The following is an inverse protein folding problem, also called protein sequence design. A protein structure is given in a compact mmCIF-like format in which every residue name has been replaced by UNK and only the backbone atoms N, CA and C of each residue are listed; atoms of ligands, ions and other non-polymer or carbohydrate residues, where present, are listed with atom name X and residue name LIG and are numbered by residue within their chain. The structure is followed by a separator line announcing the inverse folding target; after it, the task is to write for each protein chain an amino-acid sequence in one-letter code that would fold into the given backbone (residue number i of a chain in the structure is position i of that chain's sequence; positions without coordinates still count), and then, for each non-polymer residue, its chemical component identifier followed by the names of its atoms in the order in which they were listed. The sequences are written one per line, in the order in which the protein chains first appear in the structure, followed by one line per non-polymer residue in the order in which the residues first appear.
data_IF_509417957316
#
_entry.id   IF_509417957316
#
_cell.length_a   1.000
_cell.length_b   1.000
_cell.length_c   1.000
_cell.angle_alpha   90.00
_cell.angle_beta   90.00
_cell.angle_gamma   90.00
#
_symmetry.space_group_name_H-M   'P 1'
#
loop_
_entity.id
_entity.type
_entity.pdbx_description
1 polymer ?
#
# COMPACT_ATOMS: atom_id res chain seq x y z
N UNK A 1 9.32 22.52 -14.78
CA UNK A 1 10.01 21.32 -13.87
C UNK A 1 9.44 20.36 -13.33
N UNK A 2 9.40 18.96 -13.49
CA UNK A 2 8.55 18.15 -12.01
C UNK A 2 9.01 18.31 -10.91
N UNK A 3 8.52 18.79 -9.92
CA UNK A 3 8.86 18.51 -8.76
C UNK A 3 9.06 17.25 -8.20
N UNK A 4 10.83 17.41 -8.19
CA UNK A 4 10.87 15.69 -7.90
C UNK A 4 10.72 15.34 -6.15
N UNK A 5 9.93 14.11 -6.37
CA UNK A 5 9.14 13.71 -5.22
C UNK A 5 9.86 13.54 -3.85
N UNK A 6 11.34 13.52 -4.00
CA UNK A 6 12.08 13.09 -2.34
C UNK A 6 12.66 14.72 -2.04
N UNK A 7 12.59 15.55 -2.69
CA UNK A 7 12.53 16.87 -2.82
C UNK A 7 11.26 17.42 -1.75
N UNK A 8 9.97 17.28 -2.11
CA UNK A 8 8.78 17.58 -1.34
C UNK A 8 8.90 17.37 0.23
N UNK A 9 9.55 15.60 0.24
CA UNK A 9 9.81 15.33 1.47
C UNK A 9 11.58 15.80 2.66
N UNK A 10 11.81 16.77 1.88
CA UNK A 10 13.13 17.17 2.41
C UNK A 10 14.19 15.90 2.41
N UNK A 11 14.07 15.59 1.04
CA UNK A 11 14.82 14.00 1.14
C UNK A 11 16.07 14.67 -0.80
N UNK A 12 17.37 13.95 -0.06
CA UNK A 12 18.25 13.65 -1.35
C UNK A 12 18.47 12.75 -2.31
N UNK A 13 17.36 11.63 -2.11
CA UNK A 13 17.51 10.61 -2.66
C UNK A 13 15.81 9.64 -1.98
N UNK A 14 15.66 8.75 -3.03
CA UNK A 14 14.90 7.88 -2.31
C UNK A 14 15.12 6.84 -1.60
N UNK A 15 16.30 6.80 -1.16
CA UNK A 15 16.80 5.74 -0.27
C UNK A 15 16.64 6.64 1.28
N UNK A 16 16.83 7.75 0.99
CA UNK A 16 16.80 8.84 2.01
C UNK A 16 15.15 8.92 2.76
N UNK A 17 14.74 9.04 1.31
CA UNK A 17 12.86 8.87 1.92
C UNK A 17 12.06 7.51 2.16
N UNK A 18 12.77 6.23 2.12
CA UNK A 18 12.16 5.17 2.15
C UNK A 18 13.15 4.91 3.84
N UNK A 19 14.16 5.37 4.26
CA UNK A 19 14.55 5.38 5.51
C UNK A 19 13.81 6.21 6.40
N UNK A 20 13.10 7.58 6.04
CA UNK A 20 11.89 8.40 6.94
C UNK A 20 10.76 7.59 6.93
N UNK A 21 10.19 7.12 6.23
CA UNK A 21 8.96 6.07 6.10
C UNK A 21 9.68 4.94 6.94
N UNK A 22 10.49 4.29 6.65
CA UNK A 22 10.56 3.05 7.98
C UNK A 22 10.77 3.46 9.49
N UNK A 23 11.02 4.50 9.53
CA UNK A 23 10.77 5.45 11.05
C UNK A 23 10.38 6.23 11.29
N UNK A 24 9.04 6.42 10.43
CA UNK A 24 7.28 6.92 10.54
C UNK A 24 7.58 8.24 10.75
N UNK A 25 8.54 8.96 10.33
CA UNK A 25 8.83 10.41 10.79
C UNK A 25 7.83 11.49 10.25
N UNK A 26 7.56 12.13 11.03
CA UNK A 26 6.49 13.14 10.52
C UNK A 26 6.28 13.95 9.45
N UNK A 27 7.06 14.43 8.67
CA UNK A 27 6.84 14.99 7.12
C UNK A 27 7.10 14.26 6.24
N UNK A 28 7.18 12.63 6.45
CA UNK A 28 6.52 11.48 5.77
C UNK A 28 4.99 10.89 5.59
N UNK A 29 4.39 11.25 6.91
CA UNK A 29 3.28 10.85 7.07
C UNK A 29 2.04 10.69 6.08
N UNK A 30 2.05 12.01 5.06
CA UNK A 30 1.15 12.47 4.03
C UNK A 30 1.56 10.70 3.09
N UNK A 31 2.67 10.19 2.83
CA UNK A 31 3.24 9.27 1.91
C UNK A 31 2.63 7.61 2.69
N UNK A 32 2.83 7.56 4.10
CA UNK A 32 2.66 6.67 4.77
C UNK A 32 0.68 6.15 4.36
N UNK A 33 0.00 8.00 4.99
CA UNK A 33 -1.12 7.43 4.16
C UNK A 33 -1.81 7.12 3.27
N UNK A 34 -0.80 7.24 1.81
CA UNK A 34 -0.97 6.92 0.51
C UNK A 34 -0.89 5.24 0.63
N UNK A 35 0.26 4.87 1.02
CA UNK A 35 0.79 3.69 1.44
C UNK A 35 -0.51 2.97 2.00
N UNK A 36 -0.89 3.69 2.98
CA UNK A 36 -1.90 2.50 3.78
C UNK A 36 -3.14 2.30 3.62
N UNK A 37 -3.41 3.59 2.66
CA UNK A 37 -5.03 3.23 1.67
C UNK A 37 -4.89 2.08 -0.05
N UNK A 38 -3.21 2.20 -0.33
CA UNK A 38 -2.99 1.22 -1.32
C UNK A 38 -3.52 -0.14 -0.87
N UNK A 39 -2.37 -0.21 0.52
CA UNK A 39 -2.42 -2.12 1.30
C UNK A 39 -3.95 -2.45 1.41
N UNK A 40 -4.79 -1.21 2.12
CA UNK A 40 -5.92 -2.35 2.78
C UNK A 40 -7.04 -2.28 1.44
N UNK A 41 -6.53 -1.16 0.53
CA UNK A 41 -7.63 -1.09 -0.75
C UNK A 41 -7.23 -2.73 -1.30
N UNK A 42 -6.09 -3.30 -1.58
CA UNK A 42 -5.63 -4.55 -1.81
C UNK A 42 -5.86 -5.60 -1.23
N UNK A 43 -6.03 -5.72 -0.11
CA UNK A 43 -6.16 -6.61 1.43
C UNK A 43 -7.43 -6.79 1.01
N UNK A 44 -8.02 -5.90 0.90
CA UNK A 44 -9.84 -6.35 0.91
C UNK A 44 -10.50 -5.89 -0.31
N UNK A 45 -9.97 -6.54 -1.54
CA UNK A 45 -10.03 -6.79 -2.60
C UNK A 45 -10.77 -5.51 -3.76
N UNK A 46 -10.58 -4.70 -2.32
CA UNK A 46 -11.74 -2.77 -3.00
C UNK A 46 -13.07 -2.96 -3.15
N UNK A 47 -13.54 -3.75 -1.73
CA UNK A 47 -14.65 -4.22 -1.35
C UNK A 47 -15.13 -2.53 -0.80
N UNK A 48 -16.69 -3.02 -1.00
CA UNK A 48 -17.38 -2.07 0.03
C UNK A 48 -16.78 -2.41 1.46
N UNK A 49 -17.33 -1.26 2.12
CA UNK A 49 -16.93 -1.76 3.56
C UNK A 49 -18.87 -2.21 4.17
N UNK A 50 -19.44 -3.00 3.76
CA UNK A 50 -20.61 -3.17 4.17
C UNK A 50 -20.87 -3.87 5.69
N UNK A 51 -19.89 -4.13 6.28
CA UNK A 51 -20.24 -4.56 7.73
C UNK A 51 -19.47 -4.11 9.14
N UNK A 52 -19.44 -4.38 9.92
CA UNK A 52 -18.01 -3.96 11.00
C UNK A 52 -16.87 -4.93 10.86
N UNK A 53 -17.18 -6.19 10.36
CA UNK A 53 -16.23 -7.54 10.20
C UNK A 53 -15.13 -6.72 8.78
N UNK A 54 -15.74 -6.41 7.97
CA UNK A 54 -14.69 -5.82 6.80
C UNK A 54 -14.75 -4.59 7.26
N UNK A 55 -15.06 -3.72 7.89
CA UNK A 55 -14.50 -2.47 8.64
C UNK A 55 -13.25 -2.96 9.71
N UNK A 56 -12.85 -3.49 10.57
CA UNK A 56 -12.10 -4.45 11.48
C UNK A 56 -10.70 -4.76 10.49
N UNK A 57 -11.10 -5.63 9.12
CA UNK A 57 -10.23 -6.04 8.38
C UNK A 57 -9.34 -4.80 7.81
N UNK A 58 -10.09 -3.83 6.80
CA UNK A 58 -9.77 -2.56 6.60
C UNK A 58 -8.74 -1.81 7.27
N UNK A 59 -8.96 -1.47 8.86
CA UNK A 59 -8.18 -0.86 9.90
C UNK A 59 -7.46 -1.82 9.94
N UNK A 60 -7.37 -2.87 10.28
CA UNK A 60 -5.79 -3.78 10.43
C UNK A 60 -4.71 -4.29 9.30
N UNK A 61 -5.33 -3.77 8.02
CA UNK A 61 -4.59 -3.14 6.56
C UNK A 61 -3.88 -2.21 6.93
N UNK A 62 -4.33 -1.44 7.70
CA UNK A 62 -3.50 0.20 7.78
C UNK A 62 -2.60 0.12 9.04
N UNK A 63 -1.73 1.25 9.10
CA UNK A 63 -0.76 1.52 10.65
C UNK A 63 -2.01 1.97 11.28
N UNK A 64 -2.29 1.73 12.78
CA UNK A 64 -3.09 2.05 13.46
C UNK A 64 -3.25 3.22 14.50
N UNK A 65 -4.07 3.78 14.72
CA UNK A 65 -3.99 5.03 15.61
C UNK A 65 -3.52 5.24 17.33
N UNK A 66 -2.85 6.23 17.48
CA UNK A 66 -2.21 6.22 18.51
C UNK A 66 -3.40 7.30 19.56
N UNK A 67 -3.04 6.95 20.69
CA UNK A 67 -4.07 8.16 21.90
C UNK A 67 -3.97 9.62 20.93
N UNK A 68 -5.00 10.17 21.16
CA UNK A 68 -5.78 11.45 20.43
C UNK A 68 -6.07 11.45 19.44
N UNK A 69 -5.28 10.50 18.53
CA UNK A 69 -5.44 10.25 17.37
C UNK A 69 -6.37 9.49 16.29
N UNK A 70 -6.73 9.91 15.07
CA UNK A 70 -8.03 8.70 14.63
C UNK A 70 -7.77 8.54 12.70
N UNK A 71 -8.18 7.73 12.72
CA UNK A 71 -7.88 7.60 11.05
C UNK A 71 -9.24 7.40 10.47
N UNK A 72 -9.60 8.57 9.46
CA UNK A 72 -10.79 8.72 8.93
C UNK A 72 -10.86 7.96 7.67
N UNK A 73 -11.51 6.71 7.59
CA UNK A 73 -11.82 6.65 6.01
C UNK A 73 -13.50 7.05 5.70
N UNK A 74 -12.78 7.91 4.19
CA UNK A 74 -13.61 8.35 3.58
C UNK A 74 -13.95 7.37 2.72
N UNK A 75 -15.77 6.99 2.30
CA UNK A 75 -16.53 6.49 1.25
C UNK A 75 -17.09 7.26 0.51
N UNK A 76 -17.38 6.91 -0.86
CA UNK A 76 -18.95 6.91 -1.23
C UNK A 76 -19.87 6.32 -1.03
N UNK A 77 -20.96 6.16 -2.03
CA UNK A 77 -22.29 6.50 -1.58
C UNK A 77 -22.54 4.60 -1.49
N UNK A 78 -21.41 4.00 -1.65
CA UNK A 78 -21.40 2.54 -1.62
C UNK A 78 -20.21 1.30 -1.02
N UNK A 79 -20.24 2.81 -0.24
CA UNK A 79 -19.41 2.67 0.98
C UNK A 79 -18.13 1.96 0.66
N UNK A 80 -17.87 2.70 -0.77
CA UNK A 80 -16.35 2.32 -1.23
C UNK A 80 -15.19 3.30 -0.79
N UNK A 81 -13.85 2.89 -0.22
CA UNK A 81 -13.07 3.37 0.40
C UNK A 81 -12.59 4.78 -1.03
N UNK A 82 -12.37 6.02 -0.65
CA UNK A 82 -11.90 6.72 -1.75
C UNK A 82 -10.93 7.71 -1.47
N UNK A 83 -10.49 7.98 0.21
CA UNK A 83 -9.27 8.46 0.81
C UNK A 83 -9.32 7.90 2.09
N UNK A 84 -7.94 8.01 2.63
CA UNK A 84 -7.72 7.76 4.22
C UNK A 84 -6.96 8.70 4.33
N UNK A 85 -7.21 9.26 5.71
CA UNK A 85 -6.41 10.54 6.39
C UNK A 85 -6.37 10.18 7.70
N UNK A 86 -5.32 9.98 8.27
CA UNK A 86 -4.57 10.42 9.66
C UNK A 86 -5.14 11.69 10.30
N UNK A 87 -5.66 11.84 11.64
CA UNK A 87 -5.84 13.15 12.07
C UNK A 87 -5.77 13.06 13.67
N UNK A 88 -6.12 14.76 14.37
CA UNK A 88 -6.15 14.20 15.86
C UNK A 88 -7.80 14.46 15.75
N UNK A 89 -8.20 14.03 16.63
CA UNK A 89 -9.80 13.74 16.86
C UNK A 89 -9.98 14.75 17.75
N UNK A 90 -11.05 16.21 17.56
CA UNK A 90 -11.71 16.93 18.26
C UNK A 90 -10.91 18.38 17.79
N UNK A 91 -9.65 18.46 17.52
CA UNK A 91 -8.92 19.58 17.13
C UNK A 91 -9.39 19.83 15.61
N UNK A 92 -10.71 21.20 15.60
CA UNK A 92 -10.96 21.84 14.46
C UNK A 92 -10.50 22.12 13.14
N UNK A 93 -9.07 22.51 13.65
CA UNK A 93 -8.04 22.52 12.21
C UNK A 93 -8.02 21.02 11.77
N UNK A 94 -7.28 20.20 12.59
CA UNK A 94 -7.00 19.18 12.09
C UNK A 94 -8.19 18.18 10.96
N UNK A 95 -9.87 18.12 11.50
CA UNK A 95 -10.72 18.10 11.18
C UNK A 95 -11.17 18.71 9.80
N UNK A 96 -10.74 19.82 9.70
CA UNK A 96 -11.17 20.46 8.66
C UNK A 96 -10.29 20.37 7.70
N UNK A 97 -9.32 20.17 7.61
CA UNK A 97 -7.87 19.59 6.17
C UNK A 97 -8.53 18.65 6.15
N UNK A 98 -9.30 17.24 6.94
CA UNK A 98 -9.42 15.59 6.54
C UNK A 98 -10.71 16.42 6.17
N UNK A 99 -11.72 16.90 6.31
CA UNK A 99 -12.88 17.54 5.57
C UNK A 99 -12.75 17.70 4.17
N UNK A 100 -11.69 18.33 3.87
CA UNK A 100 -11.48 19.37 2.77
C UNK A 100 -10.92 18.07 1.54
N UNK A 101 -10.08 17.33 2.06
CA UNK A 101 -9.49 16.20 0.93
C UNK A 101 -10.52 15.35 1.12
N UNK A 102 -11.21 14.98 2.26
CA UNK A 102 -12.63 13.81 1.73
C UNK A 102 -13.51 14.24 0.73
N UNK A 103 -13.95 15.40 0.92
CA UNK A 103 -14.71 16.08 -0.30
C UNK A 103 -13.97 16.39 -1.24
N UNK A 104 -13.28 16.58 -1.62
CA UNK A 104 -12.22 16.58 -3.02
C UNK A 104 -12.35 15.21 -4.04
N UNK A 105 -12.09 14.53 -3.10
CA UNK A 105 -12.01 12.77 -3.10
C UNK A 105 -13.32 12.12 -3.93
N UNK A 106 -14.91 13.11 -3.12
CA UNK A 106 -15.96 12.59 -3.64
C UNK A 106 -16.29 11.79 -2.51
N UNK A 107 -16.02 12.10 -1.56
CA UNK A 107 -16.80 11.13 -0.32
C UNK A 107 -18.05 12.11 0.16
N UNK A 108 -18.57 11.11 0.91
CA UNK A 108 -20.17 11.45 1.42
C UNK A 108 -20.49 10.68 3.19
N UNK A 109 -19.84 9.66 3.59
CA UNK A 109 -19.44 9.44 4.81
C UNK A 109 -18.42 8.64 4.73
N UNK A 110 -17.79 8.52 6.22
CA UNK A 110 -16.65 8.28 6.73
C UNK A 110 -17.20 7.07 7.60
N UNK A 111 -15.91 6.50 7.86
CA UNK A 111 -15.49 5.19 8.92
C UNK A 111 -14.55 5.86 10.09
N UNK A 112 -14.56 5.69 11.70
CA UNK A 112 -13.41 6.30 11.89
C UNK A 112 -12.55 5.11 12.86
N UNK A 113 -11.31 4.87 12.92
CA UNK A 113 -10.65 4.33 13.61
C UNK A 113 -9.43 5.02 14.52
N UNK A 114 -10.08 4.62 15.79
CA UNK A 114 -9.17 5.59 16.80
C UNK A 114 -8.73 4.49 17.82
N UNK A 115 -7.59 5.29 18.73
CA UNK A 115 -7.13 4.31 19.78
C UNK A 115 -8.24 4.74 21.50
N UNK A 116 -8.46 3.80 21.57
CA UNK A 116 -9.16 3.65 22.66
C UNK A 116 -8.73 3.96 24.20
N UNK A 117 -6.68 4.22 24.03
CA UNK A 117 -6.70 5.79 24.78
C UNK A 117 -6.72 6.81 25.21
N UNK A 118 -7.60 7.34 23.68
CA UNK A 118 -8.53 8.55 23.53
C UNK A 118 -9.51 8.54 24.32
N UNK A 119 -10.02 10.17 25.46
CA UNK A 119 -11.01 9.84 25.41
C UNK A 119 -12.42 9.79 24.54
N UNK A 120 -13.42 9.53 25.08
CA UNK A 120 -14.45 9.24 24.00
C UNK A 120 -15.14 10.53 23.29
N UNK A 121 -15.20 11.56 24.60
CA UNK A 121 -16.02 12.97 24.23
C UNK A 121 -14.95 13.25 23.12
N UNK A 122 -13.97 13.34 22.85
CA UNK A 122 -12.70 13.48 21.62
C UNK A 122 -13.45 12.60 20.21
N UNK A 123 -14.27 11.55 20.55
CA UNK A 123 -14.67 10.83 18.92
C UNK A 123 -15.76 11.31 18.70
N UNK A 124 -16.69 11.98 19.89
CA UNK A 124 -18.19 12.25 19.28
C UNK A 124 -17.89 13.75 19.16
N UNK A 125 -16.87 14.95 19.86
CA UNK A 125 -16.93 15.90 18.94
C UNK A 125 -16.24 16.02 17.80
N UNK A 126 -15.60 14.85 17.77
CA UNK A 126 -15.13 14.81 15.83
C UNK A 126 -16.42 14.49 14.81
N UNK A 127 -17.17 13.26 15.41
CA UNK A 127 -18.43 12.87 14.69
C UNK A 127 -19.24 14.08 14.24
N UNK A 128 -19.59 14.60 15.40
CA UNK A 128 -20.39 16.07 15.64
C UNK A 128 -19.87 17.07 14.33
N UNK A 129 -18.47 17.30 13.92
CA UNK A 129 -18.09 18.11 13.07
C UNK A 129 -18.43 17.96 11.58
N UNK A 130 -18.21 16.48 11.54
CA UNK A 130 -18.52 15.50 9.69
C UNK A 130 -20.01 15.50 9.70
N UNK A 131 -21.05 15.19 10.67
CA UNK A 131 -22.40 14.82 10.73
C UNK A 131 -23.01 16.59 10.64
N UNK A 132 -22.67 17.87 11.01
CA UNK A 132 -22.81 18.80 10.66
C UNK A 132 -22.97 19.63 9.14
N UNK A 133 -21.90 18.71 8.44
CA UNK A 133 -21.74 19.54 6.88
C UNK A 133 -22.67 18.15 6.41
N UNK A 134 -23.21 16.97 6.60
CA UNK A 134 -24.13 15.95 6.08
C UNK A 134 -23.10 14.78 5.70
N UNK A 135 -21.62 14.94 6.43
CA UNK A 135 -21.23 13.84 5.90
C UNK A 135 -21.61 12.41 7.13
N UNK A 136 -22.20 11.56 6.86
CA UNK A 136 -22.46 10.42 8.05
C UNK A 136 -21.24 9.67 8.47
N UNK A 137 -21.26 9.43 9.67
CA UNK A 137 -20.46 8.69 9.72
C UNK A 137 -20.83 7.42 10.28
N UNK A 138 -20.83 6.20 9.47
CA UNK A 138 -21.20 5.17 9.34
C UNK A 138 -20.82 4.15 10.78
N UNK A 139 -19.68 4.01 11.40
CA UNK A 139 -19.29 3.04 12.29
C UNK A 139 -17.88 3.84 12.63
N UNK A 140 -17.87 3.72 14.15
CA UNK A 140 -16.44 3.55 14.64
C UNK A 140 -16.08 2.73 15.37
N UNK A 141 -14.63 2.35 15.42
CA UNK A 141 -13.72 1.45 15.68
C UNK A 141 -12.93 1.90 16.83
N UNK A 142 -12.97 1.10 17.98
CA UNK A 142 -11.80 1.43 19.21
C UNK A 142 -11.17 0.26 18.91
N UNK A 143 -9.45 0.93 18.94
CA UNK A 143 -8.32 -0.40 18.98
C UNK A 143 -7.66 -0.10 20.58
N UNK A 144 -8.07 -1.09 20.80
CA UNK A 144 -7.19 -1.80 22.46
C UNK A 144 -5.96 -2.13 22.58
N UNK A 145 -4.27 -1.27 22.66
CA UNK A 145 -3.48 -1.82 22.25
C UNK A 145 -3.07 -2.93 23.71
N UNK A 146 -3.48 -2.76 24.51
CA UNK A 146 -3.17 -3.47 25.64
C UNK A 146 -3.39 -4.90 25.63
N UNK A 147 -4.85 -5.10 24.80
CA UNK A 147 -5.66 -6.54 24.36
C UNK A 147 -5.23 -6.93 23.14
N UNK A 148 -4.89 -6.05 22.44
CA UNK A 148 -4.66 -5.99 21.07
C UNK A 148 -6.44 -6.15 20.36
N UNK A 149 -7.60 -5.47 20.84
CA UNK A 149 -8.75 -5.07 20.82
C UNK A 149 -9.68 -4.68 19.60
N UNK A 150 -10.60 -4.79 19.17
CA UNK A 150 -10.98 -3.62 17.89
C UNK A 150 -12.95 -3.47 18.39
N UNK A 151 -13.51 -2.56 18.82
CA UNK A 151 -14.26 -2.71 19.39
C UNK A 151 -15.60 -1.97 18.02
N UNK A 152 -15.75 -2.32 18.04
CA UNK A 152 -17.19 -2.04 16.63
C UNK A 152 -18.23 -1.27 17.85
N UNK A 153 -18.52 0.17 17.60
CA UNK A 153 -19.82 0.37 17.62
C UNK A 153 -20.84 0.69 17.15
N UNK A 154 -20.37 0.46 16.23
CA UNK A 154 -22.17 0.36 16.00
C UNK A 154 -22.63 -1.50 15.84
N UNK A 155 -21.87 -2.21 16.09
CA UNK A 155 -22.19 -3.20 16.35
C UNK A 155 -22.54 -3.83 17.77
N UNK A 156 -21.34 -2.89 18.63
CA UNK A 156 -21.42 -3.42 19.83
C UNK A 156 -20.70 -4.76 20.33
N UNK A 157 -19.40 -5.30 19.38
CA UNK A 157 -18.66 -6.43 19.05
C UNK A 157 -17.25 -5.98 18.96
N UNK A 158 -16.41 -6.86 20.13
CA UNK A 158 -14.95 -7.05 20.08
C UNK A 158 -14.46 -7.83 19.46
N UNK A 159 -13.60 -7.47 18.58
CA UNK A 159 -12.66 -8.21 17.88
C UNK A 159 -10.98 -9.07 18.65
N UNK A 160 -10.47 -10.18 18.49
CA UNK A 160 -9.38 -10.67 18.90
C UNK A 160 -8.51 -10.93 18.18
N UNK A 161 -7.56 -10.17 16.97
CA UNK A 161 -6.53 -10.82 15.95
C UNK A 161 -5.76 -11.61 16.59
N UNK A 162 -5.03 -12.62 16.01
CA UNK A 162 -4.48 -13.41 16.57
C UNK A 162 -2.89 -13.10 16.29
N UNK A 163 -2.30 -12.04 15.54
CA UNK A 163 -1.25 -11.30 15.63
C UNK A 163 -1.56 -9.87 15.49
N UNK A 164 -0.07 -9.43 16.24
CA UNK A 164 0.20 -7.27 16.37
C UNK A 164 0.14 -6.72 14.98
N UNK A 165 -0.31 -5.44 14.83
CA UNK A 165 -0.06 -4.35 14.12
C UNK A 165 0.62 -3.45 14.26
N UNK A 166 0.97 -2.63 13.63
CA UNK A 166 1.79 -1.54 13.16
C UNK A 166 1.47 -0.14 13.91
N UNK A 167 1.84 0.21 14.76
CA UNK A 167 1.56 1.49 15.85
C UNK A 167 2.02 3.15 14.52
N UNK A 168 1.21 3.77 14.49
CA UNK A 168 1.41 5.25 14.07
C UNK A 168 2.91 5.98 15.12
N UNK A 169 3.80 6.26 14.66
CA UNK A 169 4.39 7.55 14.84
C UNK A 169 4.18 8.61 15.39
N UNK A 170 3.22 9.10 16.30
CA UNK A 170 2.02 10.39 15.62
C UNK A 170 3.22 11.24 16.35
N UNK A 171 4.19 12.34 16.47
CA UNK A 171 4.83 13.50 16.57
C UNK A 171 3.60 15.15 16.71
N UNK A 172 3.62 15.68 17.63
CA UNK A 172 2.75 16.43 17.90
C UNK A 172 2.66 17.92 17.11
N UNK A 173 3.33 17.71 15.99
CA UNK A 173 3.64 18.77 14.87
C UNK A 173 3.42 18.71 13.16
N UNK A 174 2.77 19.38 12.68
CA UNK A 174 2.28 20.34 11.73
C UNK A 174 1.93 18.57 10.68
N UNK A 175 0.09 18.89 10.39
CA UNK A 175 -0.11 18.46 9.31
C UNK A 175 -0.32 19.29 8.49
N UNK A 176 0.10 19.25 7.33
CA UNK A 176 0.47 20.07 6.04
C UNK A 176 -0.49 19.94 4.70
N UNK A 177 -1.10 20.81 4.14
CA UNK A 177 -1.88 20.49 2.94
C UNK A 177 -0.66 20.05 1.93
N UNK A 178 -1.59 18.93 1.42
CA UNK A 178 -0.52 18.31 0.18
C UNK A 178 -1.26 17.94 -0.23
N UNK A 179 -1.09 17.78 -2.02
CA UNK A 179 -2.10 17.29 -2.84
C UNK A 179 -1.89 16.42 -3.17
N UNK A 180 -2.88 15.22 -2.98
CA UNK A 180 -3.11 14.07 -2.81
C UNK A 180 -3.40 13.39 -4.29
N UNK A 181 -3.64 13.56 -5.41
CA UNK A 181 -3.86 12.99 -6.37
C UNK A 181 -3.29 12.04 -6.92
N UNK A 182 -3.49 10.79 -6.46
CA UNK A 182 -3.16 9.57 -7.04
C UNK A 182 -2.79 9.65 -8.76
N UNK A 183 -2.68 10.17 -9.56
CA UNK A 183 -1.91 10.18 -10.88
C UNK A 183 -0.88 10.90 -11.18
N UNK A 184 0.18 9.62 -11.00
CA UNK A 184 1.60 9.98 -11.57
C UNK A 184 2.17 10.86 -10.37
N UNK A 185 2.57 11.16 -9.24
CA UNK A 185 3.23 11.46 -8.43
C UNK A 185 4.30 10.74 -7.80
N UNK A 186 3.70 9.65 -7.31
CA UNK A 186 3.85 8.67 -6.65
C UNK A 186 4.45 7.38 -6.98
N UNK A 187 3.87 6.83 -8.21
CA UNK A 187 4.57 5.20 -9.08
C UNK A 187 5.77 5.46 -8.80
N UNK A 188 6.73 5.84 -9.19
CA UNK A 188 8.08 5.80 -9.25
C UNK A 188 8.79 5.26 -7.35
N UNK A 189 7.99 6.12 -6.62
CA UNK A 189 8.49 5.41 -4.99
C UNK A 189 7.60 4.46 -4.72
N UNK A 190 6.52 4.26 -5.29
CA UNK A 190 5.91 3.02 -4.84
C UNK A 190 6.41 1.83 -5.35
N UNK A 191 7.08 1.73 -6.18
CA UNK A 191 7.58 1.04 -7.39
C UNK A 191 8.89 0.62 -6.58
N UNK A 192 9.70 1.63 -6.08
CA UNK A 192 10.69 1.16 -5.01
C UNK A 192 10.42 0.83 -3.74
N UNK A 193 9.53 1.55 -3.03
CA UNK A 193 8.88 1.09 -2.05
C UNK A 193 8.72 -0.70 -1.98
N UNK A 194 7.95 -0.82 -2.43
CA UNK A 194 7.36 -2.31 -2.65
C UNK A 194 8.55 -2.99 -2.98
N UNK A 195 9.66 -3.04 -3.87
CA UNK A 195 10.57 -3.56 -4.28
C UNK A 195 11.74 -3.88 -2.62
N UNK A 196 11.58 -2.88 -2.33
CA UNK A 196 12.82 -2.62 -0.73
C UNK A 196 11.30 -3.89 0.30
N UNK A 197 10.44 -4.07 0.35
CA UNK A 197 9.75 -4.78 0.99
C UNK A 197 9.10 -6.14 0.49
N UNK A 198 10.03 -6.34 -0.47
CA UNK A 198 9.68 -7.93 -1.02
C UNK A 198 11.19 -8.68 -0.59
N UNK A 199 12.10 -8.14 -0.39
CA UNK A 199 13.47 -8.50 0.23
C UNK A 199 13.14 -8.81 1.53
N UNK A 200 13.79 -10.53 1.90
CA UNK A 200 13.78 -11.74 2.56
C UNK A 200 12.26 -12.16 2.93
N UNK A 201 11.15 -12.05 1.96
CA UNK A 201 9.80 -12.70 1.90
C UNK A 201 10.39 -14.01 1.55
N UNK A 202 9.61 -14.97 2.30
CA UNK A 202 10.02 -16.31 1.53
C UNK A 202 9.23 -16.61 0.33
N UNK A 203 9.57 -16.44 -0.88
CA UNK A 203 8.60 -16.84 -2.30
C UNK A 203 7.85 -17.59 -2.38
N UNK A 204 7.54 -19.09 -1.45
CA UNK A 204 6.43 -19.85 -1.27
C UNK A 204 5.36 -19.16 -0.39
N UNK A 205 5.83 -18.92 0.84
CA UNK A 205 5.20 -18.81 1.64
C UNK A 205 4.15 -17.72 1.77
N UNK A 206 4.59 -16.20 1.11
CA UNK A 206 4.64 -15.14 1.56
C UNK A 206 3.92 -14.76 0.02
N UNK A 207 3.68 -15.56 -0.72
CA UNK A 207 2.42 -15.43 -2.08
C UNK A 207 2.08 -14.07 -1.58
N UNK A 208 1.10 -13.87 -0.81
CA UNK A 208 0.19 -13.29 -1.17
C UNK A 208 0.41 -12.14 -0.63
N UNK A 209 1.18 -11.84 0.18
CA UNK A 209 1.83 -10.61 0.66
C UNK A 209 3.20 -9.81 -0.89
N UNK A 210 3.77 -10.88 -1.14
CA UNK A 210 4.21 -10.66 -2.75
C UNK A 210 3.49 -9.89 -3.45
N UNK A 211 2.08 -10.58 -3.81
CA UNK A 211 0.97 -10.25 -4.81
C UNK A 211 0.62 -9.00 -4.59
N UNK A 212 0.21 -8.43 -3.06
CA UNK A 212 -0.11 -7.41 -2.27
C UNK A 212 0.97 -6.32 -2.99
N UNK A 213 1.88 -6.33 -2.56
CA UNK A 213 3.31 -5.54 -2.36
C UNK A 213 3.68 -5.06 -4.09
N UNK A 214 3.41 -6.17 -4.84
CA UNK A 214 3.48 -6.38 -6.56
C UNK A 214 2.14 -5.22 -6.34
N UNK A 215 1.14 -5.17 -6.29
CA UNK A 215 0.15 -4.24 -6.76
C UNK A 215 0.41 -3.17 -6.02
N UNK A 216 0.44 -3.07 -4.71
CA UNK A 216 0.98 -1.45 -4.32
C UNK A 216 2.13 -0.62 -5.28
N UNK A 217 2.99 -1.49 -5.96
CA UNK A 217 4.18 -0.95 -6.33
C UNK A 217 3.83 -0.52 -8.03
N UNK A 218 2.76 -1.72 -8.75
CA UNK A 218 3.14 -1.41 -9.67
C UNK A 218 1.29 -1.07 -10.26
N UNK A 219 0.46 -1.71 -10.10
CA UNK A 219 -1.01 -1.43 -10.87
C UNK A 219 -1.45 -0.29 -11.55
N UNK A 220 -0.63 0.93 -10.69
CA UNK A 220 -1.15 2.06 -11.00
C UNK A 220 -0.21 2.91 -12.59
N UNK A 221 0.84 2.18 -12.83
CA UNK A 221 2.21 2.48 -13.71
C UNK A 221 1.08 2.51 -15.13
N UNK A 222 1.17 3.60 -15.97
CA UNK A 222 0.72 4.08 -16.72
C UNK A 222 1.41 3.01 -18.21
N UNK A 223 2.24 3.44 -17.92
CA UNK A 223 3.81 2.07 -18.88
C UNK A 223 3.65 0.86 -18.11
N UNK A 224 3.94 -0.30 -18.99
CA UNK A 224 4.18 -1.52 -18.50
C UNK A 224 5.87 -1.33 -18.06
N UNK A 225 5.42 -2.00 -16.75
CA UNK A 225 6.91 -2.28 -16.43
C UNK A 225 6.93 -3.59 -16.05
N UNK A 226 8.15 -4.10 -16.80
CA UNK A 226 8.48 -5.79 -16.70
C UNK A 226 10.41 -5.63 -15.18
N UNK A 227 9.74 -6.79 -14.52
CA UNK A 227 11.06 -6.95 -13.19
C UNK A 227 10.76 -8.51 -12.87
N UNK A 228 11.96 -8.80 -12.05
CA UNK A 228 12.38 -10.01 -11.78
C UNK A 228 12.44 -9.72 -9.82
N UNK A 229 11.86 -10.88 -9.36
CA UNK A 229 12.48 -11.27 -7.84
C UNK A 229 13.32 -12.33 -8.30
N UNK A 230 14.37 -12.11 -7.58
CA UNK A 230 15.65 -13.10 -7.05
C UNK A 230 15.52 -14.08 -5.74
N UNK A 231 15.57 -15.33 -5.57
CA UNK A 231 15.65 -15.97 -4.34
C UNK A 231 16.89 -16.18 -4.19
N UNK A 232 17.57 -16.97 -3.20
CA UNK A 232 18.15 -18.27 -3.03
C UNK A 232 17.50 -19.08 -2.38
N UNK A 233 18.26 -20.42 -1.80
CA UNK A 233 18.26 -21.71 -1.58
C UNK A 233 17.12 -22.02 -0.16
N UNK A 234 17.39 -20.77 0.75
CA UNK A 234 16.38 -20.32 1.50
C UNK A 234 14.91 -20.01 1.33
N UNK A 235 14.85 -19.70 -0.12
CA UNK A 235 13.68 -19.22 -0.70
C UNK A 235 13.34 -18.16 -0.28
N UNK A 236 13.99 -17.29 -0.26
CA UNK A 236 13.82 -15.98 0.66
C UNK A 236 14.67 -14.79 -0.55
N UNK A 237 13.96 -13.92 -1.23
CA UNK A 237 14.03 -12.96 -2.03
C UNK A 237 15.07 -11.75 -1.67
N UNK A 238 16.26 -12.22 -2.42
CA UNK A 238 17.80 -11.73 -2.44
C UNK A 238 17.49 -10.17 -3.20
N UNK A 239 16.92 -10.02 -4.04
CA UNK A 239 17.02 -9.10 -5.14
C UNK A 239 15.62 -8.80 -5.79
N UNK A 240 15.71 -7.36 -6.26
CA UNK A 240 14.68 -6.81 -6.92
C UNK A 240 15.07 -6.07 -8.57
N UNK A 241 15.02 -6.85 -9.24
CA UNK A 241 14.94 -5.57 -10.53
C UNK A 241 14.12 -5.04 -11.17
N UNK A 242 14.02 -3.87 -11.74
CA UNK A 242 12.48 -3.54 -12.87
C UNK A 242 13.91 -3.57 -14.40
N UNK A 243 13.75 -4.30 -14.95
CA UNK A 243 14.05 -4.31 -15.84
C UNK A 243 13.46 -3.59 -17.68
N UNK A 244 12.42 -3.21 -17.63
CA UNK A 244 11.83 -2.45 -18.92
C UNK A 244 10.86 -1.67 -18.12
N UNK A 245 10.84 -0.55 -18.74
CA UNK A 245 9.41 0.48 -18.72
C UNK A 245 9.28 1.09 -20.11
N UNK A 246 7.83 0.58 -20.85
CA UNK A 246 7.40 1.15 -21.79
C UNK A 246 6.17 0.29 -23.22
N UNK A 247 5.76 0.38 -23.65
CA UNK A 247 5.27 -0.02 -24.62
C UNK A 247 5.79 -1.42 -25.15
N UNK A 248 4.36 -2.19 -24.67
CA UNK A 248 4.62 -3.70 -25.11
C UNK A 248 4.73 -4.14 -26.71
N UNK A 249 5.42 -3.35 -27.48
CA UNK A 249 5.44 -3.83 -29.01
C UNK A 249 6.69 -4.46 -28.53
N UNK A 250 6.34 -5.92 -28.27
CA UNK A 250 7.30 -7.18 -28.40
C UNK A 250 8.43 -7.49 -28.08
N UNK A 251 9.31 -6.68 -28.16
CA UNK A 251 10.45 -5.87 -28.37
C UNK A 251 11.59 -6.26 -27.25
N UNK A 252 11.65 -7.76 -26.82
CA UNK A 252 13.02 -8.27 -26.23
C UNK A 252 13.38 -7.77 -24.51
N UNK A 253 12.62 -8.19 -23.54
CA UNK A 253 13.25 -8.31 -22.47
C UNK A 253 14.90 -9.22 -23.05
N UNK A 254 15.90 -9.07 -23.06
CA UNK A 254 16.92 -9.47 -23.50
C UNK A 254 17.56 -10.58 -22.56
N UNK A 255 17.37 -11.71 -22.50
CA UNK A 255 17.62 -12.92 -21.83
C UNK A 255 19.04 -12.65 -21.47
N UNK A 256 20.03 -12.36 -22.24
CA UNK A 256 21.17 -11.94 -21.67
C UNK A 256 21.78 -11.24 -20.62
N UNK A 257 21.02 -10.09 -20.50
CA UNK A 257 20.19 -9.32 -19.83
C UNK A 257 19.88 -9.51 -18.83
N UNK A 258 18.77 -9.78 -18.50
CA UNK A 258 18.41 -10.94 -17.40
C UNK A 258 19.73 -12.05 -16.60
N UNK A 259 20.13 -12.83 -17.69
CA UNK A 259 20.89 -14.12 -17.58
C UNK A 259 22.33 -13.48 -16.45
N UNK A 260 22.90 -12.18 -16.96
CA UNK A 260 23.83 -11.37 -16.30
C UNK A 260 23.33 -10.36 -15.25
N UNK A 261 22.60 -10.44 -15.03
CA UNK A 261 22.03 -9.88 -13.81
C UNK A 261 21.85 -10.71 -12.72
N UNK A 262 21.39 -12.08 -12.94
CA UNK A 262 20.62 -13.22 -11.96
C UNK A 262 22.34 -13.72 -11.54
N UNK A 263 23.01 -13.40 -12.64
CA UNK A 263 24.73 -14.17 -12.56
C UNK A 263 25.10 -13.31 -11.38
N UNK A 264 25.10 -11.89 -11.28
CA UNK A 264 25.10 -10.87 -10.78
C UNK A 264 25.46 -11.32 -9.03
N UNK A 265 23.88 -11.74 -8.91
CA UNK A 265 23.84 -11.89 -7.07
C UNK A 265 24.28 -13.22 -6.72
N UNK A 266 25.25 -13.41 -5.51
CA UNK A 266 25.37 -14.88 -4.66
C UNK A 266 24.31 -15.60 -4.29
N UNK A 267 24.62 -16.75 -4.25
CA UNK A 267 23.35 -17.74 -3.99
C UNK A 267 22.46 -17.83 -4.62
N UNK A 268 22.17 -17.44 -5.78
CA UNK A 268 20.56 -17.34 -6.74
C UNK A 268 20.67 -19.25 -6.87
N UNK A 269 19.49 -19.22 -6.53
CA UNK A 269 18.78 -20.65 -6.89
C UNK A 269 17.65 -20.50 -7.98
N UNK A 270 16.98 -19.14 -7.98
CA UNK A 270 15.75 -19.09 -8.59
C UNK A 270 15.13 -17.65 -8.97
N UNK A 271 14.38 -17.39 -9.74
CA UNK A 271 14.26 -16.04 -10.08
C UNK A 271 12.15 -16.52 -10.14
N UNK A 272 11.40 -15.01 -9.91
CA UNK A 272 10.08 -15.07 -10.61
C UNK A 272 10.19 -14.14 -11.56
N UNK A 273 9.22 -13.64 -12.32
CA UNK A 273 9.34 -12.37 -13.09
C UNK A 273 7.95 -11.84 -12.71
N UNK A 274 7.23 -10.35 -13.06
CA UNK A 274 6.57 -9.80 -12.69
C UNK A 274 6.64 -8.32 -14.06
N UNK A 275 5.48 -8.14 -14.63
CA UNK A 275 4.89 -6.97 -15.22
C UNK A 275 3.30 -6.95 -14.80
N UNK A 276 2.91 -5.13 -14.95
CA UNK A 276 2.01 -4.40 -14.65
C UNK A 276 1.14 -4.32 -16.27
N UNK A 277 -0.28 -4.77 -16.72
CA UNK A 277 -0.50 -4.70 -17.29
C UNK A 277 -1.50 -2.63 -17.45
N UNK A 278 -1.14 -2.31 -17.86
CA UNK A 278 -1.92 -1.03 -17.99
C UNK A 278 -3.28 -0.56 -17.85
N UNK A 279 -4.20 -1.78 -19.03
CA UNK A 279 -5.44 -1.96 -19.10
C UNK A 279 -6.24 -2.23 -17.88
N UNK A 280 -5.41 -2.72 -16.75
CA UNK A 280 -5.98 -3.45 -15.78
C UNK A 280 -6.30 -4.63 -15.52
N UNK A 281 -6.26 -5.53 -16.92
CA UNK A 281 -6.78 -6.84 -17.31
C UNK A 281 -5.58 -7.68 -16.86
N UNK A 282 -5.42 -9.01 -15.56
CA UNK A 282 -4.09 -9.55 -15.42
C UNK A 282 -4.06 -11.07 -16.50
N UNK A 283 -4.85 -10.86 -17.17
CA UNK A 283 -4.74 -12.23 -18.03
C UNK A 283 -3.81 -12.16 -18.96
N UNK A 284 -3.38 -13.35 -18.81
CA UNK A 284 -2.19 -13.26 -19.60
C UNK A 284 -2.21 -13.27 -21.23
N UNK A 285 -1.37 -12.75 -22.08
CA UNK A 285 -1.39 -12.31 -23.59
C UNK A 285 -0.49 -13.93 -23.99
N UNK A 286 -0.49 -13.60 -25.46
CA UNK A 286 0.25 -14.99 -26.26
C UNK A 286 1.61 -14.39 -26.11
N UNK A 287 1.70 -13.34 -26.13
CA UNK A 287 3.14 -13.00 -26.04
C UNK A 287 3.62 -13.09 -24.48
N UNK A 288 3.08 -12.79 -23.17
CA UNK A 288 3.37 -13.29 -21.81
C UNK A 288 3.85 -14.80 -22.08
N UNK A 289 2.87 -15.61 -22.23
CA UNK A 289 3.01 -16.99 -22.42
C UNK A 289 4.57 -17.70 -23.13
N UNK A 290 4.88 -16.93 -24.36
CA UNK A 290 5.92 -17.26 -24.62
C UNK A 290 7.39 -16.64 -24.49
N UNK A 291 7.13 -15.80 -23.26
CA UNK A 291 7.80 -15.08 -23.23
C UNK A 291 8.36 -15.95 -21.93
N UNK A 292 7.70 -16.64 -21.10
CA UNK A 292 7.46 -17.37 -20.18
C UNK A 292 8.24 -18.66 -20.64
N UNK A 293 7.92 -19.36 -21.61
CA UNK A 293 8.72 -19.79 -22.09
C UNK A 293 9.84 -20.26 -22.83
N UNK A 294 10.12 -18.95 -23.31
CA UNK A 294 11.62 -18.60 -23.69
C UNK A 294 12.57 -18.78 -22.07
N UNK A 295 12.46 -18.12 -21.64
CA UNK A 295 12.72 -17.66 -19.66
C UNK A 295 12.85 -19.15 -19.33
N UNK A 296 12.02 -20.07 -19.69
CA UNK A 296 12.17 -21.39 -18.83
C UNK A 296 13.13 -22.11 -19.95
N UNK A 297 13.56 -21.55 -20.95
CA UNK A 297 14.29 -22.17 -22.04
C UNK A 297 15.74 -21.91 -21.33
N UNK A 298 16.05 -20.71 -20.90
CA UNK A 298 17.27 -19.75 -20.52
C UNK A 298 17.47 -20.63 -18.75
N UNK A 299 16.42 -21.19 -18.36
CA UNK A 299 17.11 -22.03 -17.14
C UNK A 299 17.68 -22.75 -16.97
N UNK A 300 17.46 -23.95 -18.27
CA UNK A 300 17.99 -24.80 -18.16
C UNK A 300 19.90 -24.83 -18.57
N UNK A 301 20.01 -23.62 -19.38
CA UNK A 301 21.21 -23.39 -19.39
C UNK A 301 22.18 -22.83 -18.36
N UNK A 302 21.42 -22.30 -17.30
CA UNK A 302 22.27 -21.54 -16.55
C UNK A 302 22.23 -22.30 -14.91
N UNK A 303 21.25 -23.36 -15.13
CA UNK A 303 21.00 -24.33 -13.87
C UNK A 303 20.73 -23.53 -12.58
N UNK A 304 18.95 -22.35 -13.33
CA UNK A 304 18.65 -21.57 -12.02
C UNK A 304 17.33 -21.42 -12.64
N UNK A 305 16.37 -21.44 -11.40
CA UNK A 305 14.91 -22.14 -11.59
C UNK A 305 14.11 -20.63 -11.97
N UNK A 306 12.71 -20.81 -12.74
CA UNK A 306 11.83 -19.90 -12.87
C UNK A 306 10.48 -20.57 -12.27
N UNK A 307 10.38 -19.82 -10.85
CA UNK A 307 9.33 -19.84 -10.41
C UNK A 307 7.68 -19.60 -10.85
N UNK A 308 7.68 -18.34 -11.10
CA UNK A 308 6.00 -18.01 -11.52
C UNK A 308 6.60 -16.85 -12.50
N UNK A 309 5.45 -16.06 -13.11
CA UNK A 309 5.34 -15.08 -14.01
C UNK A 309 4.17 -14.16 -13.03
N UNK A 310 4.19 -13.43 -12.56
CA UNK A 310 2.99 -12.15 -12.38
C UNK A 310 2.59 -11.11 -12.90
N UNK A 311 1.29 -11.35 -13.23
CA UNK A 311 0.69 -10.47 -14.30
C UNK A 311 -0.58 -9.53 -13.13
N UNK A 312 0.63 -8.05 -12.89
CA UNK A 312 0.14 -7.10 -12.11
C UNK A 312 -1.73 -6.11 -12.84
N UNK A 313 -2.53 -6.51 -12.66
CA UNK A 313 -3.58 -5.83 -12.70
C UNK A 313 -4.27 -4.96 -11.80
N UNK A 314 -5.21 -3.91 -12.31
CA UNK A 314 -6.05 -2.89 -10.94
C UNK A 314 -6.77 -4.18 -9.88
#
# INVERSE_FOLDING_TARGET
MKNNLYKEFNCNSKEELYEKIKRQDNDVKPLLEFLDYARANIKNNKKAIDGPDVFVDYVKSTTLPTKDTGTIIFVNTKNHPVHLKRTRLSWKNSIKEALKEGLLAGANRVFIAFSNETPYERMEETKDYFEKIGMKVIDTIGYGKEDNSFLSRMAGKTYYPSISYGLANDSETEYKEKDYSLEGKYEDFASYFASNELINLNVIDNVEEIKELLKIGFQHHQQEVFGMLIYNSDEKIIGTEELFKGSTDSSIVDLKIMARSLLDYQDVKGFAVFHNHPSGNPTPSKEDIAMTQRLENMTEIFEIEILDHFIVGK
#
